data_IF_615993198781
#
_entry.id   IF_615993198781
#
_cell.length_a   1.000
_cell.length_b   1.000
_cell.length_c   1.000
_cell.angle_alpha   90.00
_cell.angle_beta   90.00
_cell.angle_gamma   90.00
#
_symmetry.space_group_name_H-M   'P 1'
#
loop_
_entity.id
_entity.type
_entity.pdbx_description
1 polymer ?
#
# COMPACT_ATOMS: atom_id res chain seq x y z
N UNK A 1 -32.05 35.20 6.59
CA UNK A 1 -32.16 34.17 6.72
C UNK A 1 -32.47 33.18 5.44
N UNK A 2 -31.08 32.30 5.25
CA UNK A 2 -31.48 31.48 4.26
C UNK A 2 -30.51 30.31 4.47
N UNK A 3 -30.83 29.39 4.64
CA UNK A 3 -30.67 28.36 5.22
C UNK A 3 -30.28 27.49 3.88
N UNK A 4 -29.12 27.39 3.75
CA UNK A 4 -28.61 26.21 2.63
C UNK A 4 -28.31 24.56 3.28
N UNK A 5 -29.33 23.91 3.49
CA UNK A 5 -29.41 22.55 3.43
C UNK A 5 -28.27 21.72 2.59
N UNK A 6 -27.67 21.54 3.20
CA UNK A 6 -26.17 20.34 2.55
C UNK A 6 -26.97 19.29 2.88
N UNK A 7 -27.56 18.56 1.49
CA UNK A 7 -27.70 17.30 1.35
C UNK A 7 -26.58 16.49 1.97
N UNK A 8 -26.15 15.86 2.61
CA UNK A 8 -25.55 14.72 2.68
C UNK A 8 -25.79 13.59 1.32
N UNK A 9 -24.75 13.17 0.99
CA UNK A 9 -24.69 12.37 -0.51
C UNK A 9 -23.65 11.09 0.43
N UNK A 10 -24.50 10.15 0.95
CA UNK A 10 -23.33 8.97 1.15
C UNK A 10 -23.31 8.38 0.21
N UNK A 11 -21.89 8.10 -0.03
CA UNK A 11 -21.46 7.30 -1.22
C UNK A 11 -20.82 6.00 -0.26
N UNK A 12 -21.47 5.18 -0.66
CA UNK A 12 -21.75 3.67 0.03
C UNK A 12 -20.42 3.16 -1.56
N UNK A 13 -19.62 3.18 -1.19
CA UNK A 13 -18.97 2.37 -2.12
C UNK A 13 -17.69 2.37 -1.12
N UNK A 14 -17.73 0.70 -1.02
CA UNK A 14 -17.27 -0.40 -0.27
C UNK A 14 -15.51 0.30 -0.72
N UNK A 15 -14.44 1.12 -0.14
CA UNK A 15 -13.17 1.55 -0.70
C UNK A 15 -12.24 0.56 -0.87
N UNK A 16 -12.25 -0.14 -1.90
CA UNK A 16 -10.90 -1.26 -1.64
C UNK A 16 -9.66 -1.30 -0.88
N UNK A 17 -9.49 -2.68 -0.41
CA UNK A 17 -8.50 -3.43 0.51
C UNK A 17 -7.03 -3.01 0.47
N UNK A 18 -6.68 -1.41 0.35
CA UNK A 18 -5.21 -1.17 0.30
C UNK A 18 -4.98 -1.29 1.71
N UNK A 19 -4.45 -1.90 2.83
CA UNK A 19 -4.42 -2.30 4.12
C UNK A 19 -3.52 -0.80 4.23
N UNK A 20 -4.14 -0.70 6.14
CA UNK A 20 -4.07 0.94 6.56
C UNK A 20 -2.98 0.82 6.73
N UNK A 21 -1.61 0.42 6.25
CA UNK A 21 -0.06 0.96 6.58
C UNK A 21 0.50 2.41 5.79
N UNK A 22 -0.37 2.61 5.08
CA UNK A 22 -0.27 4.10 4.38
C UNK A 22 -1.28 4.89 4.33
N UNK A 23 -1.19 6.23 4.87
CA UNK A 23 -2.17 7.44 5.66
C UNK A 23 -2.54 7.69 4.25
N UNK A 24 -4.17 7.27 4.45
CA UNK A 24 -4.95 7.90 3.55
C UNK A 24 -5.11 9.27 3.16
N UNK A 25 -4.87 10.09 1.93
CA UNK A 25 -4.96 10.98 1.69
C UNK A 25 -6.00 11.58 1.64
N UNK A 26 -6.99 12.45 2.39
CA UNK A 26 -8.36 12.79 2.21
C UNK A 26 -8.21 14.23 1.31
N UNK A 27 -8.99 14.24 0.30
CA UNK A 27 -9.22 14.90 -0.61
C UNK A 27 -10.35 16.01 -0.35
N UNK A 28 -9.83 17.41 -0.71
CA UNK A 28 -11.18 18.53 -0.43
C UNK A 28 -12.42 18.00 -1.19
N UNK A 29 -13.78 17.89 -0.89
CA UNK A 29 -14.61 17.37 -1.48
C UNK A 29 -14.64 18.27 -3.14
N UNK A 30 -14.40 19.41 -2.98
CA UNK A 30 -14.35 20.19 -3.98
C UNK A 30 -13.42 19.53 -4.90
N UNK A 31 -12.36 18.78 -4.70
CA UNK A 31 -11.44 18.03 -5.27
C UNK A 31 -12.23 16.45 -6.09
N UNK A 32 -12.79 15.74 -4.94
CA UNK A 32 -13.74 14.77 -5.31
C UNK A 32 -14.35 15.41 -6.71
N UNK A 33 -15.59 15.95 -6.26
CA UNK A 33 -16.16 16.69 -7.42
C UNK A 33 -15.57 16.69 -9.13
N UNK A 34 -14.63 17.26 -8.82
CA UNK A 34 -13.88 17.83 -10.10
C UNK A 34 -13.38 16.91 -10.75
N UNK A 35 -12.33 15.81 -10.06
CA UNK A 35 -12.13 14.78 -10.17
C UNK A 35 -13.50 13.22 -10.53
N UNK A 36 -14.43 13.25 -10.11
CA UNK A 36 -15.52 12.24 -10.00
C UNK A 36 -16.30 13.08 -11.75
N UNK A 37 -16.56 14.44 -12.13
CA UNK A 37 -16.91 14.89 -13.21
C UNK A 37 -15.27 14.96 -14.40
N UNK A 38 -14.23 14.75 -14.15
CA UNK A 38 -13.31 14.69 -15.20
C UNK A 38 -13.18 13.53 -15.92
N UNK A 39 -12.59 13.37 -17.54
CA UNK A 39 -12.83 12.13 -17.62
C UNK A 39 -11.77 10.89 -17.67
N UNK A 40 -12.27 9.81 -17.56
CA UNK A 40 -11.37 8.47 -17.59
C UNK A 40 -10.65 7.97 -18.76
N UNK A 41 -9.15 7.81 -18.32
CA UNK A 41 -8.15 7.69 -19.36
C UNK A 41 -7.87 6.13 -18.88
N UNK A 42 -7.26 5.42 -20.18
CA UNK A 42 -6.69 4.05 -20.11
C UNK A 42 -5.28 4.48 -20.05
N UNK A 43 -4.13 3.67 -19.33
CA UNK A 43 -2.81 3.77 -19.29
C UNK A 43 -2.50 2.10 -19.03
N UNK A 44 -1.14 2.03 -18.57
CA UNK A 44 -0.24 0.87 -18.81
C UNK A 44 0.89 1.53 -17.58
N UNK A 45 0.78 0.54 -16.52
CA UNK A 45 1.53 0.75 -15.40
C UNK A 45 3.19 0.75 -15.53
N UNK A 46 3.82 1.76 -15.56
CA UNK A 46 5.53 1.70 -15.83
C UNK A 46 6.53 0.91 -14.87
N UNK A 47 6.22 1.39 -13.42
CA UNK A 47 6.90 0.93 -12.62
C UNK A 47 5.81 1.34 -11.34
N UNK A 48 5.85 0.67 -10.66
CA UNK A 48 5.10 0.90 -8.95
C UNK A 48 5.67 -0.20 -8.04
N UNK A 49 6.44 0.61 -6.87
CA UNK A 49 7.09 -0.06 -6.15
C UNK A 49 5.99 -0.11 -4.57
N UNK A 50 5.57 -1.26 -3.74
CA UNK A 50 5.10 -1.40 -2.80
C UNK A 50 5.35 -0.76 -1.17
N UNK A 51 6.97 -1.00 -1.16
CA UNK A 51 7.62 -0.36 -0.22
C UNK A 51 7.29 1.35 -0.31
N UNK A 52 7.71 1.77 -1.67
CA UNK A 52 7.53 3.19 -1.64
C UNK A 52 6.18 3.78 -1.22
N UNK A 53 5.26 3.04 -1.45
CA UNK A 53 3.80 3.35 -1.71
C UNK A 53 3.88 4.49 -2.72
N UNK A 54 4.40 4.01 -4.29
CA UNK A 54 4.47 5.39 -5.21
C UNK A 54 4.67 4.52 -6.60
N UNK A 55 4.36 4.72 -8.15
CA UNK A 55 4.72 4.50 -8.73
C UNK A 55 4.36 5.56 -9.83
N UNK A 56 4.36 5.02 -11.43
CA UNK A 56 4.12 5.87 -12.80
C UNK A 56 3.28 4.90 -13.78
N UNK A 57 2.00 5.85 -14.23
CA UNK A 57 1.23 5.36 -15.21
C UNK A 57 1.66 6.08 -16.49
N UNK A 58 1.76 5.34 -17.33
CA UNK A 58 2.52 5.83 -19.05
C UNK A 58 0.95 5.42 -19.30
N UNK A 59 0.25 6.95 -20.20
CA UNK A 59 -1.32 7.26 -20.90
C UNK A 59 -1.07 6.19 -21.85
N UNK A 60 -1.93 5.74 -22.46
CA UNK A 60 -2.00 4.98 -24.09
C UNK A 60 -1.74 5.90 -24.93
N UNK A 61 -2.27 7.28 -24.76
CA UNK A 61 -2.15 7.81 -26.06
C UNK A 61 -1.07 8.91 -25.91
N UNK A 62 -0.09 8.55 -24.62
CA UNK A 62 1.29 9.58 -24.99
C UNK A 62 2.04 8.89 -24.17
N UNK A 63 3.07 7.82 -24.88
CA UNK A 63 4.01 6.95 -24.24
C UNK A 63 4.98 7.69 -23.90
N UNK A 64 5.13 8.98 -24.33
CA UNK A 64 6.47 9.94 -23.56
C UNK A 64 5.54 10.52 -21.73
N UNK A 65 4.79 10.09 -21.15
CA UNK A 65 4.44 11.18 -20.23
C UNK A 65 4.21 9.98 -19.15
N UNK A 66 4.85 10.26 -17.88
CA UNK A 66 4.82 8.94 -16.95
C UNK A 66 3.54 10.24 -15.87
N UNK A 67 2.75 9.44 -15.70
CA UNK A 67 1.39 10.29 -14.69
C UNK A 67 2.17 9.65 -13.37
N UNK A 68 2.19 10.53 -12.00
CA UNK A 68 2.36 10.37 -11.03
C UNK A 68 1.39 9.14 -10.45
N UNK A 69 1.32 8.46 -9.75
CA UNK A 69 0.33 7.63 -9.12
C UNK A 69 0.81 7.10 -7.29
N UNK A 70 -0.03 7.32 -6.52
CA UNK A 70 0.48 6.97 -4.95
C UNK A 70 -0.76 5.44 -4.60
N UNK A 71 0.22 4.91 -3.96
CA UNK A 71 -0.84 3.96 -3.22
C UNK A 71 -2.01 3.87 -3.00
N UNK A 72 -2.54 5.30 -2.14
CA UNK A 72 -4.02 5.50 -1.70
C UNK A 72 -4.90 5.59 -2.66
N UNK A 73 -4.54 6.02 -3.88
CA UNK A 73 -5.50 6.47 -5.22
C UNK A 73 -5.48 4.75 -5.97
N UNK A 74 -5.38 3.82 -5.66
CA UNK A 74 -5.75 2.29 -5.83
C UNK A 74 -6.40 1.71 -5.26
N UNK A 75 -7.86 1.87 -6.40
CA UNK A 75 -8.91 0.97 -5.97
C UNK A 75 -9.12 0.27 -6.08
N UNK A 76 -8.38 -1.13 -5.84
CA UNK A 76 -7.78 -2.52 -6.24
C UNK A 76 -7.92 -3.20 -5.54
N UNK A 77 -7.59 -4.43 -5.29
CA UNK A 77 -7.40 -5.69 -4.63
C UNK A 77 -5.68 -5.85 -4.84
N UNK A 78 -5.55 -5.97 -5.95
CA UNK A 78 -3.75 -6.37 -6.33
C UNK A 78 -3.01 -5.06 -6.29
N UNK A 79 -1.46 -5.78 -6.02
CA UNK A 79 -0.18 -4.41 -6.20
C UNK A 79 -0.16 -4.32 -7.48
N UNK A 80 -0.28 -3.10 -8.14
CA UNK A 80 -0.21 -2.81 -9.42
C UNK A 80 1.44 -3.00 -10.00
N UNK A 81 1.62 -3.81 -11.08
CA UNK A 81 2.68 -4.43 -11.62
C UNK A 81 3.09 -3.95 -12.98
N UNK A 82 4.55 -4.01 -13.11
CA UNK A 82 4.84 -3.03 -14.35
C UNK A 82 4.19 -4.02 -15.55
N UNK A 83 3.32 -3.69 -16.66
CA UNK A 83 2.13 -4.60 -17.48
C UNK A 83 1.20 -4.14 -17.57
N UNK A 84 0.40 -3.66 -16.19
CA UNK A 84 -1.04 -3.54 -16.09
C UNK A 84 -1.89 -2.72 -16.55
N UNK A 85 -2.73 -3.16 -17.56
CA UNK A 85 -3.52 -2.09 -18.43
C UNK A 85 -4.38 -1.45 -16.89
N UNK A 86 -4.63 -0.07 -17.02
CA UNK A 86 -5.66 0.28 -15.81
C UNK A 86 -6.40 1.58 -16.18
N UNK A 87 -7.50 1.76 -15.52
CA UNK A 87 -8.31 2.80 -15.91
C UNK A 87 -7.71 3.92 -14.97
N UNK A 88 -8.16 5.10 -15.23
CA UNK A 88 -7.39 6.39 -13.92
C UNK A 88 -8.39 8.09 -14.37
N UNK A 89 -8.26 8.75 -13.53
CA UNK A 89 -8.65 9.94 -13.98
C UNK A 89 -7.16 11.08 -13.61
N UNK A 90 -7.15 12.35 -14.01
CA UNK A 90 -6.01 12.53 -13.91
C UNK A 90 -6.71 13.62 -12.92
N UNK A 91 -5.58 14.61 -11.87
CA UNK A 91 -6.03 15.42 -10.98
C UNK A 91 -3.98 16.09 -11.27
N UNK A 92 -4.22 17.95 -10.94
CA UNK A 92 -3.34 18.43 -10.87
C UNK A 92 -3.15 17.92 -8.84
N UNK A 93 -1.63 17.73 -9.11
CA UNK A 93 -1.22 17.79 -7.43
C UNK A 93 -1.31 19.52 -6.66
N UNK A 94 -2.02 18.99 -5.72
CA UNK A 94 -1.68 20.62 -4.59
C UNK A 94 -0.79 20.36 -3.76
N UNK A 95 -0.22 21.94 -3.64
CA UNK A 95 -0.91 22.98 -3.45
C UNK A 95 -1.04 23.93 -4.51
N UNK A 96 0.29 23.70 -5.25
CA UNK A 96 0.83 24.14 -6.44
C UNK A 96 0.38 24.02 -8.10
N UNK A 97 -0.28 22.97 -8.01
CA UNK A 97 -1.05 22.50 -9.16
C UNK A 97 -0.33 22.13 -10.43
N UNK A 98 1.10 22.28 -10.54
CA UNK A 98 1.86 22.03 -11.89
C UNK A 98 2.28 20.75 -12.06
N UNK A 99 2.16 19.67 -11.52
CA UNK A 99 2.19 17.89 -11.80
C UNK A 99 0.97 17.10 -11.65
N UNK A 100 0.89 16.87 -12.81
CA UNK A 100 -0.54 16.01 -12.73
C UNK A 100 -0.19 14.53 -12.24
N UNK A 101 -0.79 13.89 -11.51
CA UNK A 101 -1.34 12.38 -10.70
C UNK A 101 -2.24 12.02 -11.56
N UNK A 102 -2.19 11.15 -11.14
CA UNK A 102 -3.84 9.48 -11.32
C UNK A 102 -3.97 9.38 -10.17
N UNK A 103 -5.29 9.30 -9.94
CA UNK A 103 -6.27 9.41 -9.31
C UNK A 103 -7.71 8.04 -9.40
N UNK A 104 -7.78 7.69 -9.02
CA UNK A 104 -8.88 6.66 -8.96
C UNK A 104 -8.55 5.22 -9.69
N UNK A 105 -7.68 4.99 -9.64
CA UNK A 105 -7.01 3.88 -10.01
C UNK A 105 -7.45 2.26 -10.45
N UNK A 106 -7.97 2.01 -10.88
CA UNK A 106 -8.84 0.50 -11.19
C UNK A 106 -7.77 -0.33 -12.13
N UNK A 107 -7.98 -1.82 -11.86
CA UNK A 107 -6.85 -2.95 -12.96
C UNK A 107 -7.74 -2.89 -13.55
N UNK A 108 -7.94 -2.57 -14.58
CA UNK A 108 -8.55 -3.29 -16.02
C UNK A 108 -8.19 -4.64 -16.91
N UNK A 109 -6.38 -4.55 -16.91
CA UNK A 109 -5.76 -6.13 -17.35
C UNK A 109 -4.38 -6.37 -16.57
N UNK A 110 -4.75 -7.45 -15.79
CA UNK A 110 -3.47 -7.87 -15.24
C UNK A 110 -2.23 -8.22 -15.96
N UNK A 111 -0.89 -7.92 -16.04
CA UNK A 111 0.15 -8.45 -17.18
C UNK A 111 -0.17 -10.05 -16.87
N UNK A 112 0.26 -10.37 -18.70
CA UNK A 112 0.40 -12.08 -18.48
C UNK A 112 1.84 -12.00 -18.15
N UNK A 113 1.96 -13.76 -17.34
CA UNK A 113 2.97 -14.43 -17.13
C UNK A 113 3.79 -13.64 -16.21
N UNK A 114 3.08 -12.75 -15.21
CA UNK A 114 3.52 -12.27 -14.01
C UNK A 114 2.41 -12.75 -12.86
N UNK A 115 2.92 -13.12 -11.75
CA UNK A 115 2.17 -13.19 -10.50
C UNK A 115 2.15 -12.17 -10.10
N UNK A 116 0.78 -11.78 -9.59
CA UNK A 116 0.14 -10.51 -8.99
C UNK A 116 0.23 -10.78 -7.80
N UNK A 117 0.37 -9.90 -6.68
CA UNK A 117 0.32 -10.08 -5.09
C UNK A 117 -1.18 -9.57 -4.73
N UNK A 118 -1.34 -9.97 -4.23
CA UNK A 118 -2.94 -9.15 -3.72
C UNK A 118 -2.32 -8.50 -2.17
N UNK A 119 -3.04 -7.23 -1.99
CA UNK A 119 -2.76 -6.31 -1.04
C UNK A 119 -2.77 -7.20 0.76
N UNK A 120 -3.76 -8.51 0.14
CA UNK A 120 -3.93 -9.15 2.10
C UNK A 120 -3.06 -9.85 2.11
N UNK A 121 -2.56 -10.84 1.40
CA UNK A 121 -1.62 -11.82 1.43
C UNK A 121 -0.52 -11.89 1.45
N UNK A 122 0.25 -10.58 1.27
CA UNK A 122 1.32 -10.10 1.90
C UNK A 122 1.37 -8.72 3.09
N UNK A 123 0.67 -9.30 3.95
CA UNK A 123 0.55 -8.82 5.07
C UNK A 123 0.53 -10.26 6.22
N UNK A 124 0.37 -11.01 5.45
CA UNK A 124 0.26 -12.39 6.50
C UNK A 124 2.27 -13.21 6.48
N UNK A 125 2.49 -12.98 5.67
CA UNK A 125 4.72 -12.93 5.48
C UNK A 125 4.84 -11.73 6.34
N UNK A 126 4.82 -10.36 5.81
CA UNK A 126 5.22 -9.48 7.23
C UNK A 126 4.81 -10.34 8.68
N UNK A 127 3.52 -10.81 8.87
CA UNK A 127 3.51 -10.98 10.30
C UNK A 127 4.44 -12.38 10.85
N UNK A 128 4.30 -13.24 9.65
CA UNK A 128 5.25 -14.36 10.30
C UNK A 128 6.58 -14.16 10.48
N UNK A 129 7.47 -13.61 9.49
CA UNK A 129 8.55 -12.68 9.64
C UNK A 129 9.14 -12.46 11.16
N UNK A 130 8.15 -11.66 11.50
CA UNK A 130 8.00 -10.77 12.99
C UNK A 130 7.45 -11.77 13.81
N UNK A 131 7.06 -12.84 13.85
CA UNK A 131 6.56 -13.86 15.14
C UNK A 131 7.95 -15.19 14.79
N UNK A 132 9.18 -15.25 13.68
CA UNK A 132 9.93 -15.39 13.78
C UNK A 132 11.18 -15.50 14.26
N UNK A 133 11.16 -13.90 14.01
CA UNK A 133 12.53 -12.70 14.73
C UNK A 133 12.18 -12.65 16.68
N UNK A 134 10.91 -12.63 17.28
CA UNK A 134 10.77 -12.48 18.72
C UNK A 134 11.14 -14.01 18.94
N UNK A 135 10.98 -15.01 18.16
CA UNK A 135 11.52 -16.62 18.84
C UNK A 135 12.71 -17.25 18.84
N UNK A 136 13.80 -16.19 18.07
CA UNK A 136 15.25 -16.39 18.13
C UNK A 136 16.23 -15.74 19.24
N UNK A 137 15.50 -14.72 20.06
CA UNK A 137 16.36 -14.10 21.05
C UNK A 137 16.26 -14.69 22.08
N UNK A 138 16.28 -16.04 22.48
CA UNK A 138 16.53 -16.18 24.38
C UNK A 138 17.12 -17.67 24.04
N UNK A 139 18.34 -17.41 23.71
CA UNK A 139 19.69 -18.85 24.91
C UNK A 139 20.38 -17.59 25.07
N UNK A 140 20.57 -17.50 26.33
CA UNK A 140 21.96 -16.56 26.69
C UNK A 140 22.45 -18.16 27.64
N UNK A 141 24.07 -18.17 27.15
CA UNK A 141 25.08 -19.00 27.38
C UNK A 141 25.18 -19.01 29.10
N UNK A 142 24.67 -19.95 29.65
CA UNK A 142 24.63 -20.73 31.28
C UNK A 142 26.61 -20.69 31.22
N UNK A 143 26.61 -19.96 33.08
CA UNK A 143 28.07 -20.30 32.94
C UNK A 143 28.18 -21.14 33.69
N UNK A 144 29.03 -22.09 33.54
CA UNK A 144 29.13 -23.33 34.69
C UNK A 144 29.75 -22.92 36.18
N UNK A 145 29.01 -22.51 36.96
CA UNK A 145 30.18 -22.73 38.08
C UNK A 145 30.16 -24.06 38.64
N UNK A 146 31.35 -24.20 38.16
CA UNK A 146 31.96 -25.62 38.88
C UNK A 146 32.30 -25.67 40.55
N UNK A 147 31.61 -26.08 41.57
CA UNK A 147 32.20 -25.88 43.22
C UNK A 147 31.33 -27.48 43.44
N UNK A 148 32.20 -28.24 43.57
CA UNK A 148 32.12 -29.63 44.24
C UNK A 148 32.44 -29.92 45.68
N UNK A 149 31.29 -29.67 46.44
CA UNK A 149 31.59 -29.90 48.11
C UNK A 149 32.17 -31.39 48.09
N UNK A 150 32.91 -32.04 48.67
CA UNK A 150 32.69 -32.59 49.94
C UNK A 150 32.39 -34.04 50.35
N UNK A 151 32.98 -34.82 49.88
CA UNK A 151 32.42 -36.35 50.46
C UNK A 151 33.69 -36.36 51.79
N UNK A 152 33.45 -36.05 53.31
CA UNK A 152 33.91 -36.62 54.42
C UNK A 152 33.33 -37.83 54.67
N UNK A 153 34.60 -38.83 54.74
CA UNK A 153 34.76 -40.17 55.23
C UNK A 153 35.83 -40.25 56.44
N UNK A 154 36.04 -40.04 58.28
CA UNK A 154 36.79 -40.60 58.83
C UNK A 154 35.81 -41.17 60.24
N UNK A 155 35.58 -41.85 60.59
CA UNK A 155 36.75 -42.61 61.46
C UNK A 155 36.15 -44.06 62.51
N UNK A 156 36.85 -44.99 62.18
CA UNK A 156 36.65 -46.31 63.39
C UNK A 156 36.29 -45.54 64.84
#
# INVERSE_FOLDING_TARGET
>A
MSQSSGSQLHHDGDHATVPNFFPKRERTLSQCERVLQSPSYQGKIHEFCREKGYGYVQPKDNQSELIFVHVSDIDDDYVPTKGDIVTFKKMLMPPKNEKTMAVHIKLLRLADGVKHESWEEAVEHDLEHRRVSRSNSHTLPQESTNDSEHIVTHID
#
